data_IF_654533366853
#
_entry.id   IF_654533366853
#
_cell.length_a   1.000
_cell.length_b   1.000
_cell.length_c   1.000
_cell.angle_alpha   90.00
_cell.angle_beta   90.00
_cell.angle_gamma   90.00
#
_symmetry.space_group_name_H-M   'P 1'
#
loop_
_entity.id
_entity.type
_entity.pdbx_description
1 polymer ?
#
# COMPACT_ATOMS: atom_id res chain seq x y z
N UNK A 1 -28.20 10.46 9.99
CA UNK A 1 -27.48 11.34 10.62
C UNK A 1 -26.41 12.06 10.63
N UNK A 2 -24.84 12.25 11.38
CA UNK A 2 -23.42 12.77 10.69
C UNK A 2 -23.29 11.35 9.74
N UNK A 3 -22.92 11.58 8.50
CA UNK A 3 -22.10 11.14 7.64
C UNK A 3 -20.54 11.33 7.80
N UNK A 4 -19.90 10.07 8.14
CA UNK A 4 -18.57 9.62 8.08
C UNK A 4 -17.51 8.91 7.05
N UNK A 5 -17.08 9.41 6.42
CA UNK A 5 -15.80 8.28 5.96
C UNK A 5 -14.42 8.08 6.97
N UNK A 6 -14.75 6.54 7.02
CA UNK A 6 -13.74 5.74 7.72
C UNK A 6 -12.31 5.25 7.02
N UNK A 7 -11.12 5.53 6.77
CA UNK A 7 -10.14 4.60 6.06
C UNK A 7 -9.27 4.28 7.02
N UNK A 8 -9.03 2.52 6.89
CA UNK A 8 -8.26 2.41 8.16
C UNK A 8 -7.38 1.34 7.00
N UNK A 9 -5.69 1.28 7.70
CA UNK A 9 -4.61 0.59 7.14
C UNK A 9 -4.70 -0.77 7.97
N UNK A 10 -4.89 -1.94 7.61
CA UNK A 10 -4.79 -3.21 8.14
C UNK A 10 -3.43 -3.26 7.63
N UNK A 11 -2.48 -4.36 8.56
CA UNK A 11 -1.11 -4.72 8.48
C UNK A 11 -1.25 -5.79 7.15
N UNK A 12 0.43 -6.30 6.34
CA UNK A 12 0.77 -6.82 5.15
C UNK A 12 0.21 -8.16 5.39
N UNK A 13 0.80 -8.87 6.40
CA UNK A 13 0.50 -10.11 6.68
C UNK A 13 -1.18 -10.91 7.46
N UNK A 14 -2.01 -9.77 6.96
CA UNK A 14 -3.24 -10.42 6.98
C UNK A 14 -4.27 -10.58 5.68
N UNK A 15 -4.77 -11.41 5.69
CA UNK A 15 -5.30 -11.59 4.38
C UNK A 15 -6.41 -10.26 4.05
N UNK A 16 -7.05 -11.02 2.53
CA UNK A 16 -8.18 -9.68 2.67
C UNK A 16 -9.35 -10.01 3.12
N UNK A 17 -9.79 -11.52 3.34
CA UNK A 17 -11.04 -11.47 4.12
C UNK A 17 -10.97 -11.67 5.38
N UNK A 18 -9.41 -11.27 6.51
CA UNK A 18 -9.94 -11.05 7.56
C UNK A 18 -10.03 -9.14 7.95
N UNK A 19 -9.16 -8.56 6.43
CA UNK A 19 -10.01 -7.12 6.76
C UNK A 19 -11.26 -7.13 6.15
N UNK A 20 -11.95 -7.84 5.32
CA UNK A 20 -13.05 -7.88 5.22
C UNK A 20 -13.97 -8.09 6.80
N UNK A 21 -13.58 -9.12 7.73
CA UNK A 21 -14.04 -9.52 8.56
C UNK A 21 -13.95 -8.17 9.63
N UNK A 22 -12.86 -7.71 9.83
CA UNK A 22 -12.88 -6.11 10.47
C UNK A 22 -13.87 -5.36 9.75
N UNK A 23 -13.67 -5.22 8.56
CA UNK A 23 -15.28 -4.02 8.24
C UNK A 23 -17.02 -4.77 8.60
N UNK A 24 -16.50 -6.06 8.56
CA UNK A 24 -17.87 -6.66 9.11
C UNK A 24 -18.82 -6.43 10.17
N UNK A 25 -17.14 -6.64 11.50
CA UNK A 25 -17.39 -5.95 12.61
C UNK A 25 -18.22 -4.73 12.83
N UNK A 26 -17.47 -3.79 12.48
CA UNK A 26 -18.09 -2.58 12.04
C UNK A 26 -19.35 -2.23 11.78
N UNK A 27 -19.85 -2.97 10.91
CA UNK A 27 -21.26 -3.22 10.32
C UNK A 27 -22.30 -3.26 11.40
N UNK A 28 -21.73 -4.65 12.20
CA UNK A 28 -22.44 -4.96 13.08
C UNK A 28 -23.04 -4.19 14.52
N UNK A 29 -21.68 -3.19 14.76
CA UNK A 29 -21.68 -2.23 15.51
C UNK A 29 -22.67 -1.12 15.26
N UNK A 30 -22.49 -1.03 14.22
CA UNK A 30 -23.31 -0.19 13.34
C UNK A 30 -25.19 -0.22 13.20
N UNK A 31 -25.02 -1.31 12.78
CA UNK A 31 -26.51 -2.10 12.80
C UNK A 31 -27.85 -2.09 14.38
N UNK A 32 -26.68 -2.72 15.40
CA UNK A 32 -26.88 -2.40 16.97
C UNK A 32 -27.16 -0.75 17.19
N UNK A 33 -26.53 0.08 16.97
CA UNK A 33 -27.25 1.61 17.19
C UNK A 33 -28.18 2.15 15.96
N UNK A 34 -28.50 1.69 15.25
CA UNK A 34 -29.43 2.36 14.04
C UNK A 34 -28.87 2.80 12.62
N UNK A 35 -27.25 2.57 13.03
CA UNK A 35 -26.86 2.91 11.78
C UNK A 35 -26.33 2.52 10.16
N UNK A 36 -26.05 2.89 9.28
CA UNK A 36 -26.09 1.57 8.00
C UNK A 36 -24.50 2.22 7.39
N UNK A 37 -24.26 1.31 7.01
CA UNK A 37 -22.46 1.10 6.01
C UNK A 37 -23.34 1.74 4.97
N UNK A 38 -23.25 3.11 4.09
CA UNK A 38 -23.35 3.31 2.98
C UNK A 38 -22.46 3.24 1.73
N UNK A 39 -20.88 2.80 2.18
CA UNK A 39 -20.34 2.36 0.94
C UNK A 39 -19.17 1.82 1.65
N UNK A 40 -18.91 0.57 0.76
CA UNK A 40 -17.65 0.01 1.21
C UNK A 40 -16.41 -0.47 -0.08
N UNK A 41 -15.53 0.46 0.38
CA UNK A 41 -14.70 0.11 -0.79
C UNK A 41 -13.23 -0.71 -0.36
N UNK A 42 -12.59 -1.63 -0.83
CA UNK A 42 -11.13 -2.33 -0.63
C UNK A 42 -10.10 -2.07 -1.50
N UNK A 43 -9.78 -1.00 -1.38
CA UNK A 43 -8.53 -0.40 -2.22
C UNK A 43 -7.76 -1.34 -2.45
N UNK A 44 -7.37 -2.76 -1.85
CA UNK A 44 -6.16 -3.10 -1.91
C UNK A 44 -4.99 -2.96 -0.91
N UNK A 45 -3.79 -4.40 -0.98
CA UNK A 45 -2.65 -4.03 -0.56
C UNK A 45 -2.02 -3.22 -1.99
N UNK A 46 -1.39 -1.77 -1.00
CA UNK A 46 -1.00 -0.90 -1.50
C UNK A 46 0.90 -0.34 -0.83
N UNK A 47 1.84 0.34 -1.08
CA UNK A 47 2.99 0.26 -0.89
C UNK A 47 2.94 1.53 0.38
N UNK A 48 3.36 1.66 1.28
CA UNK A 48 2.98 2.95 2.62
C UNK A 48 4.27 4.22 2.04
N UNK A 49 3.97 5.29 1.60
CA UNK A 49 5.37 6.50 1.49
C UNK A 49 6.53 5.90 2.90
N UNK A 50 5.70 5.80 4.11
CA UNK A 50 6.91 4.88 5.17
C UNK A 50 6.88 3.90 5.70
N UNK A 51 7.15 3.12 6.66
CA UNK A 51 7.41 2.02 7.30
C UNK A 51 6.25 2.55 8.23
N UNK A 52 5.46 2.04 8.61
CA UNK A 52 4.44 2.05 10.19
C UNK A 52 4.28 0.53 10.52
N UNK A 53 4.65 0.58 11.73
CA UNK A 53 4.70 -0.42 12.61
C UNK A 53 5.36 -1.80 12.07
N UNK A 54 6.97 -1.19 11.32
CA UNK A 54 7.60 -2.36 10.89
C UNK A 54 7.33 -3.28 8.82
N UNK A 55 5.54 -2.18 8.92
CA UNK A 55 5.13 -3.01 7.51
C UNK A 55 5.43 -1.30 6.55
N UNK A 56 5.71 -1.49 5.25
CA UNK A 56 5.81 -1.55 3.98
C UNK A 56 5.12 -1.53 2.96
N UNK A 57 4.07 -2.34 3.07
CA UNK A 57 2.98 -2.61 2.51
C UNK A 57 1.59 -2.67 3.85
N UNK A 58 0.24 -2.11 3.20
CA UNK A 58 -1.13 -2.44 3.68
C UNK A 58 -2.19 -2.51 2.87
N UNK A 59 -3.01 -3.44 3.75
CA UNK A 59 -4.19 -3.68 2.86
C UNK A 59 -5.40 -2.18 3.67
N UNK A 60 -5.61 -1.25 2.47
CA UNK A 60 -6.49 -0.10 2.54
C UNK A 60 -7.81 -0.46 2.63
N UNK A 61 -9.09 -0.05 3.29
CA UNK A 61 -10.24 -0.60 3.33
C UNK A 61 -11.15 1.36 3.90
N UNK A 62 -11.81 1.96 2.93
CA UNK A 62 -12.51 2.61 3.06
C UNK A 62 -14.01 2.32 3.28
N UNK A 63 -14.53 2.81 4.58
CA UNK A 63 -16.15 3.04 4.79
C UNK A 63 -16.73 4.37 5.26
N UNK A 64 -17.75 4.30 4.18
CA UNK A 64 -18.90 5.09 4.09
C UNK A 64 -20.20 5.19 5.43
N UNK A 65 -20.15 5.68 6.13
CA UNK A 65 -20.79 5.11 7.43
C UNK A 65 -22.56 6.26 7.81
N UNK A 66 -23.19 5.87 8.50
CA UNK A 66 -24.20 6.75 8.55
C UNK A 66 -24.22 6.83 10.02
N UNK A 67 -24.25 7.54 10.94
CA UNK A 67 -24.10 6.49 12.46
C UNK A 67 -23.59 8.07 13.37
N UNK A 68 -24.45 7.70 14.50
CA UNK A 68 -24.24 8.56 15.53
C UNK A 68 -23.08 9.29 16.18
N UNK A 69 -22.77 10.08 16.88
CA UNK A 69 -21.71 10.19 17.33
C UNK A 69 -20.56 9.48 18.08
N UNK A 70 -21.77 8.70 19.07
CA UNK A 70 -21.33 7.86 20.23
C UNK A 70 -20.76 6.97 19.58
N UNK A 71 -21.35 5.97 18.53
CA UNK A 71 -21.00 5.09 17.61
C UNK A 71 -19.79 5.01 17.06
N UNK A 72 -18.66 6.33 16.81
CA UNK A 72 -18.11 6.31 15.94
C UNK A 72 -17.25 6.51 16.67
N UNK A 73 -17.18 6.93 18.43
CA UNK A 73 -15.81 6.31 19.40
C UNK A 73 -15.92 5.59 19.74
N UNK A 74 -16.57 4.43 19.79
CA UNK A 74 -16.66 2.87 19.95
C UNK A 74 -16.56 2.42 18.70
N UNK A 75 -16.58 2.87 17.24
CA UNK A 75 -15.62 2.08 16.46
C UNK A 75 -14.32 2.29 16.42
N UNK A 76 -13.83 3.84 16.77
CA UNK A 76 -12.77 3.95 16.48
C UNK A 76 -11.65 3.42 17.71
N UNK A 77 -12.56 3.16 18.90
CA UNK A 77 -12.05 2.45 20.28
C UNK A 77 -11.63 1.10 20.03
N UNK A 78 -12.60 0.18 19.09
CA UNK A 78 -12.58 -0.83 18.62
C UNK A 78 -11.50 -1.18 17.06
N UNK A 79 -11.51 -0.58 16.35
CA UNK A 79 -10.46 -0.44 15.94
C UNK A 79 -8.86 -0.08 16.15
N UNK A 80 -8.60 0.61 17.27
CA UNK A 80 -7.91 0.63 17.84
C UNK A 80 -6.79 0.02 18.69
N UNK A 81 -7.96 -1.45 18.76
CA UNK A 81 -7.71 -2.18 20.00
C UNK A 81 -7.23 -3.65 19.22
N UNK A 82 -7.73 -3.48 17.72
CA UNK A 82 -7.07 -4.27 16.96
C UNK A 82 -5.93 -4.51 15.83
N UNK A 83 -5.09 -6.16 16.45
CA UNK A 83 -3.41 -5.55 15.90
C UNK A 83 -3.61 -5.93 14.63
N UNK A 84 -4.19 -6.19 14.29
CA UNK A 84 -4.20 -5.68 12.79
C UNK A 84 -4.34 -4.82 12.09
N UNK A 85 -5.09 -3.68 12.64
CA UNK A 85 -5.00 -2.36 12.14
C UNK A 85 -3.70 -1.55 12.58
N UNK A 86 -2.72 -0.85 11.70
CA UNK A 86 -2.12 -0.26 12.17
C UNK A 86 -2.16 1.54 11.97
N UNK A 87 -3.58 1.90 11.32
CA UNK A 87 -4.17 3.51 11.65
C UNK A 87 -5.20 3.55 10.91
N UNK A 88 -6.04 4.17 11.77
CA UNK A 88 -7.29 4.32 11.15
C UNK A 88 -7.25 6.14 11.22
N UNK A 89 -8.64 7.02 10.20
CA UNK A 89 -8.49 8.39 10.03
C UNK A 89 -10.57 7.94 9.98
N UNK A 90 -11.04 8.76 10.24
CA UNK A 90 -12.03 9.41 10.34
C UNK A 90 -12.69 10.49 10.22
N UNK A 91 -13.35 10.84 9.01
CA UNK A 91 -13.30 12.31 8.72
C UNK A 91 -14.96 12.24 8.54
N UNK A 92 -15.64 13.10 9.16
CA UNK A 92 -17.38 14.04 8.88
C UNK A 92 -16.92 14.71 7.53
N UNK A 93 -18.22 14.05 7.15
CA UNK A 93 -18.35 14.21 5.43
C UNK A 93 -19.72 15.16 5.51
N UNK A 94 -19.99 15.77 4.57
CA UNK A 94 -21.52 16.07 4.43
C UNK A 94 -22.36 15.62 3.47
N UNK A 95 -21.60 14.54 2.27
CA UNK A 95 -22.12 14.00 1.74
C UNK A 95 -21.25 12.56 1.22
N UNK A 96 -21.57 11.27 1.06
CA UNK A 96 -20.77 10.23 0.42
C UNK A 96 -20.99 10.15 -1.29
N UNK A 97 -20.25 10.12 -1.57
CA UNK A 97 -20.52 9.71 -3.20
C UNK A 97 -19.92 8.49 -3.21
N UNK A 98 -21.80 7.74 -4.32
CA UNK A 98 -21.15 6.49 -4.35
C UNK A 98 -20.39 6.21 -5.42
N UNK A 99 -19.80 6.90 -6.35
CA UNK A 99 -18.98 6.14 -7.49
C UNK A 99 -17.67 5.79 -6.60
N UNK A 100 -16.95 5.14 -7.56
CA UNK A 100 -15.79 4.10 -7.23
C UNK A 100 -14.92 5.12 -6.64
N UNK A 101 -14.27 5.02 -5.68
CA UNK A 101 -12.94 6.30 -5.53
C UNK A 101 -11.64 6.61 -6.56
N UNK A 102 -11.48 7.46 -6.91
CA UNK A 102 -10.67 7.59 -7.95
C UNK A 102 -9.05 6.56 -7.58
N UNK A 103 -8.75 6.17 -6.56
CA UNK A 103 -7.53 4.91 -6.03
C UNK A 103 -8.49 3.42 -6.79
N UNK A 104 -9.53 3.11 -7.22
CA UNK A 104 -10.28 2.05 -7.30
C UNK A 104 -10.27 2.50 -8.89
N UNK A 105 -10.53 3.35 -9.44
CA UNK A 105 -10.59 3.87 -11.02
C UNK A 105 -9.35 3.89 -11.70
N UNK A 106 -8.18 4.01 -11.03
CA UNK A 106 -6.68 4.06 -11.59
C UNK A 106 -5.82 2.48 -11.36
N UNK A 107 -6.62 2.10 -10.78
CA UNK A 107 -6.41 0.36 -10.70
C UNK A 107 -6.72 0.09 -12.14
N UNK A 108 -7.65 0.17 -12.94
CA UNK A 108 -8.19 -0.59 -14.18
C UNK A 108 -7.30 0.19 -15.44
N UNK A 109 -6.91 1.34 -15.33
CA UNK A 109 -5.97 2.05 -16.31
C UNK A 109 -4.79 1.69 -16.09
N UNK A 110 -4.31 1.32 -15.28
CA UNK A 110 -2.60 0.48 -15.11
C UNK A 110 -2.40 -0.54 -16.28
N UNK A 111 -3.66 -1.71 -15.50
CA UNK A 111 -3.63 -2.83 -16.33
C UNK A 111 -3.70 -2.49 -17.74
N UNK A 112 -4.64 -1.99 -18.07
CA UNK A 112 -4.15 -2.02 -19.89
C UNK A 112 -3.33 -1.27 -20.25
N UNK A 113 -2.78 -0.46 -19.46
CA UNK A 113 -1.07 0.27 -19.90
C UNK A 113 -0.07 -0.94 -19.88
N UNK A 114 -0.35 -2.09 -19.07
CA UNK A 114 1.00 -3.03 -19.11
C UNK A 114 0.98 -3.64 -20.05
N UNK A 115 -0.21 -4.00 -20.97
CA UNK A 115 -0.09 -4.51 -22.60
C UNK A 115 0.76 -4.10 -23.18
N UNK A 116 1.81 -3.94 -23.24
CA UNK A 116 3.00 -3.64 -24.10
C UNK A 116 2.90 -5.13 -24.98
N UNK A 117 2.17 -5.41 -25.98
CA UNK A 117 2.10 -6.36 -26.12
C UNK A 117 3.48 -7.39 -26.84
N UNK A 118 3.89 -8.79 -27.40
CA UNK A 118 4.91 -9.11 -27.70
C UNK A 118 5.93 -8.09 -28.45
N UNK A 119 7.34 -7.69 -27.50
CA UNK A 119 8.48 -7.13 -28.50
C UNK A 119 8.75 -7.92 -29.70
N UNK A 120 8.37 -6.66 -31.08
CA UNK A 120 8.78 -7.55 -32.08
C UNK A 120 9.93 -8.23 -32.30
N UNK A 121 9.97 -9.40 -32.83
CA UNK A 121 10.98 -10.39 -32.93
C UNK A 121 12.96 -9.90 -33.61
N UNK A 122 13.30 -9.78 -32.64
CA UNK A 122 14.91 -9.12 -33.47
C UNK A 122 14.81 -9.21 -35.06
N UNK A 123 14.89 -8.06 -35.27
CA UNK A 123 15.64 -7.75 -36.81
C UNK A 123 16.86 -7.88 -36.74
N UNK A 124 16.95 -9.13 -36.90
CA UNK A 124 18.61 -9.75 -37.01
C UNK A 124 18.87 -9.91 -38.58
N UNK A 125 19.83 -10.23 -38.80
CA UNK A 125 20.07 -10.20 -40.43
C UNK A 125 19.31 -8.75 -41.74
N UNK A 126 20.38 -7.80 -41.70
CA UNK A 126 21.10 -8.26 -43.21
C UNK A 126 21.79 -6.57 -43.38
N UNK A 127 23.31 -6.74 -43.54
CA UNK A 127 23.46 -5.73 -44.35
C UNK A 127 23.79 -4.40 -43.90
N UNK A 128 25.43 -4.14 -44.22
CA UNK A 128 26.16 -3.19 -44.76
C UNK A 128 26.04 -1.91 -44.29
N UNK A 129 27.51 -1.53 -43.49
CA UNK A 129 27.75 -0.36 -43.58
C UNK A 129 27.70 0.31 -42.11
N UNK A 130 29.16 1.09 -41.59
CA UNK A 130 29.26 2.27 -40.75
C UNK A 130 30.48 2.18 -39.82
N UNK A 131 31.73 2.27 -40.59
CA UNK A 131 32.78 2.18 -39.65
C UNK A 131 33.06 3.48 -38.95
N UNK A 132 33.93 2.69 -37.38
CA UNK A 132 34.38 3.59 -36.48
C UNK A 132 33.43 3.47 -35.35
N UNK A 133 34.07 3.32 -34.35
CA UNK A 133 33.78 3.78 -32.48
C UNK A 133 34.19 2.62 -31.71
N UNK A 134 35.92 2.16 -31.36
CA UNK A 134 36.56 2.16 -30.45
C UNK A 134 35.74 2.93 -29.25
N UNK A 135 35.48 3.08 -27.98
CA UNK A 135 35.74 3.13 -26.52
C UNK A 135 34.62 3.13 -25.80
N UNK A 136 35.10 2.22 -24.33
CA UNK A 136 34.57 1.99 -23.18
C UNK A 136 33.75 3.43 -22.44
N UNK A 137 32.75 2.22 -21.88
CA UNK A 137 31.33 3.19 -20.94
C UNK A 137 30.91 2.61 -20.04
N UNK A 138 31.36 2.59 -19.01
CA UNK A 138 30.70 2.59 -17.88
C UNK A 138 29.66 1.82 -17.65
N UNK A 139 29.06 0.50 -16.95
CA UNK A 139 28.05 0.08 -16.19
C UNK A 139 28.38 0.69 -15.25
N UNK A 140 27.53 2.06 -14.85
CA UNK A 140 26.88 2.63 -13.33
C UNK A 140 25.74 2.17 -12.84
N UNK A 141 26.12 0.90 -12.20
CA UNK A 141 24.65 0.17 -11.57
C UNK A 141 25.04 0.43 -10.19
N UNK A 142 25.96 1.03 -9.22
CA UNK A 142 26.22 0.70 -8.03
C UNK A 142 25.86 2.04 -7.21
N UNK A 143 24.59 2.73 -7.25
CA UNK A 143 24.48 3.89 -6.14
C UNK A 143 23.32 3.24 -5.21
N UNK A 144 23.04 2.72 -4.26
CA UNK A 144 22.21 3.02 -3.60
C UNK A 144 22.32 2.09 -1.49
N UNK A 145 23.34 2.70 -1.25
CA UNK A 145 23.42 2.72 0.54
C UNK A 145 22.83 1.73 0.79
N UNK A 146 23.38 0.64 1.22
CA UNK A 146 23.10 0.17 2.75
C UNK A 146 23.96 -0.39 3.77
N UNK A 147 24.59 0.96 3.94
CA UNK A 147 25.61 1.29 5.33
C UNK A 147 24.71 0.22 6.45
N UNK A 148 25.59 -1.16 6.92
CA UNK A 148 25.52 -1.60 8.36
C UNK A 148 25.84 -2.96 8.40
N UNK A 149 27.25 -2.76 8.40
CA UNK A 149 28.15 -3.41 9.50
C UNK A 149 29.47 -2.78 10.29
N UNK A 150 28.71 -2.83 11.36
CA UNK A 150 29.68 -2.18 12.37
C UNK A 150 30.03 -3.29 12.72
N UNK A 151 30.96 -4.21 12.23
CA UNK A 151 31.74 -5.09 13.64
C UNK A 151 32.93 -4.96 13.78
N UNK A 152 33.09 -4.61 14.94
CA UNK A 152 34.21 -4.15 15.85
C UNK A 152 34.84 -5.50 15.79
N UNK A 153 36.14 -5.51 15.15
CA UNK A 153 36.96 -6.84 15.05
C UNK A 153 38.85 -6.26 14.99
N UNK A 154 39.02 -5.44 16.20
CA UNK A 154 40.29 -4.67 16.28
C UNK A 154 41.10 -6.21 16.49
N UNK A 155 42.31 -6.24 15.20
CA UNK A 155 43.56 -6.47 15.46
C UNK A 155 43.81 -7.88 16.07
N UNK A 156 44.23 -8.49 14.57
CA UNK A 156 45.10 -10.07 14.64
C UNK A 156 46.14 -9.39 13.50
N UNK A 157 46.92 -9.18 13.73
CA UNK A 157 48.51 -9.22 12.79
C UNK A 157 49.48 -8.49 13.72
N UNK A 158 50.71 -8.53 13.71
CA UNK A 158 51.93 -9.42 13.93
C UNK A 158 52.74 -9.03 13.45
N UNK A 159 54.23 -9.39 13.47
CA UNK A 159 55.41 -9.36 13.58
C UNK A 159 55.94 -7.48 14.62
N UNK A 160 57.09 -7.73 15.12
CA UNK A 160 58.37 -8.76 14.90
C UNK A 160 58.96 -7.67 16.06
N UNK A 161 59.89 -9.12 16.39
CA UNK A 161 61.27 -8.80 17.68
C UNK A 161 60.90 -9.08 19.48
#
# INVERSE_FOLDING_TARGET
MPLYETVFIARNDVSQQQVEAVADGIAALLETDGGAVKKREYWGLRSLAYRIKKNRKGHYMLLGLDAKPETIKEIERQLGLNEDVMRVLTLRVDEIDEAPSVILSRKGDERERGFRGPKPAGRFESGRGGAGGARRGYDDREEFRARNEREDGRDTDGEAE
#
